data_IF_789478164901
#
_entry.id   IF_789478164901
#
_cell.length_a   1.000
_cell.length_b   1.000
_cell.length_c   1.000
_cell.angle_alpha   90.00
_cell.angle_beta   90.00
_cell.angle_gamma   90.00
#
_symmetry.space_group_name_H-M   'P 1'
#
loop_
_entity.id
_entity.type
_entity.pdbx_description
1 polymer ?
#
# COMPACT_ATOMS: atom_id res chain seq x y z
N UNK A 1 -28.15 21.10 55.86
CA UNK A 1 -27.61 20.19 56.85
C UNK A 1 -28.72 18.74 56.29
N UNK A 2 -27.99 17.73 55.65
CA UNK A 2 -28.69 16.14 56.05
C UNK A 2 -27.74 15.30 55.18
N UNK A 3 -26.75 14.78 56.11
CA UNK A 3 -26.00 13.57 55.93
C UNK A 3 -26.66 12.26 56.05
N UNK A 4 -26.65 11.87 54.74
CA UNK A 4 -27.90 10.76 54.45
C UNK A 4 -26.50 9.78 53.36
N UNK A 5 -26.03 8.36 53.44
CA UNK A 5 -25.97 7.64 52.17
C UNK A 5 -24.15 7.82 52.40
N UNK A 6 -23.54 7.75 52.96
CA UNK A 6 -21.95 7.21 53.37
C UNK A 6 -22.16 5.67 53.00
N UNK A 7 -22.95 5.34 51.91
CA UNK A 7 -23.16 4.14 52.21
C UNK A 7 -23.30 3.23 50.50
N UNK A 8 -22.82 3.80 50.25
CA UNK A 8 -22.11 3.41 48.84
C UNK A 8 -20.31 3.77 48.42
N UNK A 9 -20.03 3.06 49.65
CA UNK A 9 -18.54 3.17 49.90
C UNK A 9 -17.72 1.67 49.93
N UNK A 10 -18.42 0.83 49.22
CA UNK A 10 -17.89 -0.82 49.62
C UNK A 10 -18.21 -1.49 48.44
N UNK A 11 -18.41 -1.18 46.96
CA UNK A 11 -18.77 -2.19 45.73
C UNK A 11 -18.20 -1.27 43.75
N UNK A 12 -16.65 -0.74 44.21
CA UNK A 12 -15.97 -0.20 43.10
C UNK A 12 -14.60 -0.27 43.51
N UNK A 13 -14.23 -1.33 44.20
CA UNK A 13 -12.90 -1.54 44.24
C UNK A 13 -12.59 -2.98 43.66
N UNK A 14 -12.56 -3.57 42.40
CA UNK A 14 -12.48 -4.95 42.26
C UNK A 14 -13.35 -5.14 40.80
N UNK A 15 -13.25 -4.28 39.79
CA UNK A 15 -13.10 -4.07 38.72
C UNK A 15 -13.11 -3.69 37.33
N UNK A 16 -12.25 -2.84 37.36
CA UNK A 16 -10.97 -2.74 36.42
C UNK A 16 -9.45 -2.70 36.06
N UNK A 17 -9.86 -4.05 35.82
CA UNK A 17 -7.78 -4.64 35.54
C UNK A 17 -7.73 -4.84 34.12
N UNK A 18 -7.49 -4.97 33.48
CA UNK A 18 -6.97 -5.11 31.74
C UNK A 18 -7.69 -4.83 30.88
N UNK A 19 -7.80 -3.81 30.29
CA UNK A 19 -8.11 -3.72 28.56
C UNK A 19 -7.02 -2.52 28.61
N UNK A 20 -5.77 -2.81 28.49
CA UNK A 20 -4.36 -2.34 27.95
C UNK A 20 -4.71 -2.54 26.00
N UNK A 21 -4.90 -1.33 25.33
CA UNK A 21 -5.09 -1.46 23.95
C UNK A 21 -3.34 -2.39 23.13
N UNK A 22 -3.81 -3.45 23.10
CA UNK A 22 -2.91 -4.73 22.65
C UNK A 22 -2.73 -4.17 20.92
N UNK A 23 -2.11 -2.96 20.98
CA UNK A 23 -1.17 -2.59 19.84
C UNK A 23 -1.39 -3.38 18.49
N UNK A 24 -3.08 -2.72 18.06
CA UNK A 24 -3.03 -3.49 16.36
C UNK A 24 -1.67 -3.19 15.88
N UNK A 25 -0.21 -3.60 15.42
CA UNK A 25 0.56 -3.60 14.66
C UNK A 25 -0.31 -2.98 13.14
N UNK A 26 -0.07 -2.11 12.98
CA UNK A 26 -0.17 -1.27 11.52
C UNK A 26 0.25 -1.96 10.95
N UNK A 27 0.77 -3.12 10.52
CA UNK A 27 0.84 -4.32 9.09
C UNK A 27 -0.04 -4.54 8.47
N UNK A 28 -0.14 -4.63 7.28
CA UNK A 28 -1.13 -4.98 6.03
C UNK A 28 -2.44 -5.48 6.52
N UNK A 29 -3.30 -3.92 6.82
CA UNK A 29 -4.75 -3.96 6.40
C UNK A 29 -5.02 -2.57 5.76
N UNK A 30 -4.27 -1.93 4.68
CA UNK A 30 -4.74 -0.81 3.90
C UNK A 30 -4.07 -1.10 2.49
N UNK A 31 -4.43 -2.40 1.30
CA UNK A 31 -4.15 -2.55 0.48
C UNK A 31 -5.52 -3.71 -0.25
N UNK A 32 -6.67 -2.91 0.15
CA UNK A 32 -7.81 -3.68 -0.61
C UNK A 32 -9.13 -2.41 -0.78
N UNK A 33 -8.58 -1.15 -1.08
CA UNK A 33 -9.84 -0.41 -1.34
C UNK A 33 -9.23 0.63 -1.99
N UNK A 34 -8.20 0.53 -2.74
CA UNK A 34 -7.80 1.55 -3.76
C UNK A 34 -7.18 0.79 -4.93
N UNK A 35 -7.63 -0.39 -5.57
CA UNK A 35 -7.16 -0.97 -6.67
C UNK A 35 -6.78 0.13 -8.17
N UNK A 36 -7.05 1.30 -7.48
CA UNK A 36 -6.91 1.92 -9.36
C UNK A 36 -5.89 3.44 -8.52
N UNK A 37 -5.07 2.82 -7.89
CA UNK A 37 -4.55 4.20 -7.25
C UNK A 37 -2.47 3.83 -7.58
N UNK A 38 -2.05 2.87 -6.99
CA UNK A 38 -0.65 2.30 -7.36
C UNK A 38 -0.58 1.51 -8.27
N UNK A 39 0.25 2.17 -9.22
CA UNK A 39 0.97 1.09 -10.45
C UNK A 39 1.71 -0.57 -9.76
N UNK A 40 1.35 -1.27 -10.89
CA UNK A 40 1.75 -2.71 -10.44
C UNK A 40 3.12 -2.88 -11.39
N UNK A 41 3.78 -3.96 -11.65
CA UNK A 41 5.25 -4.36 -11.99
C UNK A 41 5.25 -5.68 -12.05
N UNK A 42 5.38 -6.77 -12.67
CA UNK A 42 5.59 -7.69 -13.58
C UNK A 42 7.18 -8.09 -13.41
N UNK A 43 8.14 -7.06 -14.14
CA UNK A 43 9.20 -7.19 -14.55
C UNK A 43 9.95 -6.14 -13.87
N UNK A 44 10.70 -5.94 -13.33
CA UNK A 44 11.36 -4.69 -12.21
C UNK A 44 12.96 -4.79 -13.32
N UNK A 45 13.28 -3.37 -13.16
CA UNK A 45 14.82 -3.16 -13.94
C UNK A 45 15.20 -3.01 -12.91
N UNK A 46 16.08 -2.22 -13.29
CA UNK A 46 16.63 -0.96 -11.84
C UNK A 46 16.14 -0.24 -10.99
N UNK A 47 16.56 -0.36 -9.65
CA UNK A 47 16.31 0.20 -8.52
C UNK A 47 17.42 0.92 -7.85
N UNK A 48 16.80 1.88 -7.08
CA UNK A 48 17.80 2.70 -5.98
C UNK A 48 17.97 1.52 -4.65
N UNK A 49 19.20 2.20 -4.33
CA UNK A 49 19.21 1.60 -2.81
C UNK A 49 18.85 2.39 -1.42
N UNK A 50 17.57 3.45 -2.19
CA UNK A 50 16.92 4.39 -1.12
C UNK A 50 15.92 3.06 -0.38
N UNK A 51 15.63 3.99 0.49
CA UNK A 51 14.27 3.88 1.55
C UNK A 51 13.16 4.56 1.59
N UNK A 52 12.21 5.03 0.82
CA UNK A 52 11.78 3.62 -0.22
C UNK A 52 12.61 3.91 -1.27
N UNK A 53 12.64 2.90 -2.34
CA UNK A 53 13.65 2.46 -3.35
C UNK A 53 12.39 3.15 -4.52
N UNK A 54 13.21 3.92 -5.47
CA UNK A 54 12.52 3.92 -6.51
C UNK A 54 13.14 3.70 -7.48
N UNK A 55 12.13 2.47 -8.78
CA UNK A 55 12.15 1.28 -9.63
C UNK A 55 11.89 1.67 -10.72
N UNK A 56 12.21 1.20 -11.58
CA UNK A 56 11.67 1.55 -12.98
C UNK A 56 11.40 0.27 -13.57
N UNK A 57 10.09 0.12 -14.05
CA UNK A 57 9.67 -1.18 -14.40
C UNK A 57 9.88 -1.21 -16.07
N UNK A 58 10.03 -2.57 -16.33
CA UNK A 58 10.23 -3.35 -17.58
C UNK A 58 9.15 -3.87 -18.49
N UNK A 59 7.93 -3.87 -17.79
CA UNK A 59 6.44 -4.11 -18.51
C UNK A 59 6.16 -3.28 -19.71
N UNK A 60 5.84 -4.01 -20.88
CA UNK A 60 5.02 -3.28 -21.77
C UNK A 60 3.90 -3.40 -21.63
N UNK A 61 2.75 -2.00 -21.59
CA UNK A 61 1.35 -2.13 -21.87
C UNK A 61 0.54 -2.18 -22.99
N UNK A 62 0.17 -2.98 -23.65
CA UNK A 62 -0.77 -2.21 -24.93
C UNK A 62 -1.68 -1.48 -24.99
N UNK A 63 -1.95 -1.16 -23.12
CA UNK A 63 -3.23 -0.29 -23.45
C UNK A 63 -2.68 1.43 -23.07
N UNK A 64 -0.86 1.74 -22.82
CA UNK A 64 -0.96 2.82 -22.40
C UNK A 64 -0.15 2.67 -20.87
N UNK A 65 0.32 3.66 -20.53
CA UNK A 65 1.11 3.61 -19.14
C UNK A 65 0.07 3.81 -17.57
N UNK A 66 0.51 4.12 -16.76
CA UNK A 66 -0.38 4.29 -15.37
C UNK A 66 -0.16 5.74 -15.33
N UNK A 67 -1.00 6.30 -14.65
CA UNK A 67 -1.11 7.69 -14.55
C UNK A 67 0.18 8.30 -13.69
N UNK A 68 0.59 7.46 -12.88
CA UNK A 68 1.79 8.07 -12.45
C UNK A 68 3.42 7.92 -12.82
N UNK A 69 3.32 7.31 -14.27
CA UNK A 69 4.22 7.68 -15.27
C UNK A 69 4.04 8.52 -15.82
N UNK A 70 4.74 9.72 -16.00
CA UNK A 70 4.98 10.88 -16.93
C UNK A 70 5.84 10.69 -17.72
N UNK A 71 6.95 9.91 -18.43
CA UNK A 71 7.27 9.46 -19.20
C UNK A 71 7.05 8.29 -19.64
N UNK A 72 5.98 7.98 -20.61
CA UNK A 72 5.31 7.12 -21.27
C UNK A 72 5.59 7.13 -22.85
N UNK A 73 6.80 5.97 -23.32
CA UNK A 73 6.95 6.31 -24.27
C UNK A 73 6.10 5.08 -25.46
N UNK A 74 5.90 5.29 -26.41
CA UNK A 74 5.15 4.19 -27.30
C UNK A 74 6.51 3.97 -28.39
N UNK A 75 6.42 2.38 -28.24
CA UNK A 75 6.77 1.81 -29.54
C UNK A 75 6.26 0.91 -29.74
N UNK A 76 6.99 0.41 -30.47
CA UNK A 76 6.72 -1.27 -31.97
C UNK A 76 6.81 -2.54 -31.76
N UNK A 77 6.35 -3.62 -30.94
CA UNK A 77 6.65 -4.99 -30.70
C UNK A 77 7.17 -5.30 -31.89
N UNK A 78 7.70 -6.38 -31.76
CA UNK A 78 8.00 -7.19 -33.07
C UNK A 78 7.19 -8.31 -33.73
N UNK A 79 5.33 -7.96 -33.67
CA UNK A 79 4.43 -8.23 -34.20
C UNK A 79 3.94 -6.87 -34.72
N UNK A 80 4.35 -5.65 -34.68
CA UNK A 80 4.20 -4.37 -34.89
C UNK A 80 3.06 -3.91 -34.64
N UNK A 81 2.47 -4.67 -33.11
CA UNK A 81 1.75 -3.76 -32.37
C UNK A 81 2.30 -2.68 -31.52
N UNK A 82 1.42 -1.77 -31.16
CA UNK A 82 1.59 -0.33 -29.97
C UNK A 82 1.78 -1.24 -29.04
N UNK A 83 3.20 -0.71 -28.50
CA UNK A 83 3.06 -0.89 -27.14
C UNK A 83 3.82 -0.04 -26.08
N UNK A 84 3.33 0.22 -25.04
CA UNK A 84 3.75 1.41 -24.36
C UNK A 84 4.93 1.25 -22.64
N UNK A 85 6.07 1.74 -22.70
CA UNK A 85 6.58 1.76 -21.33
C UNK A 85 6.89 2.77 -20.54
N UNK A 86 6.44 2.86 -19.37
CA UNK A 86 7.13 3.33 -18.75
C UNK A 86 8.50 3.42 -18.67
N UNK A 87 9.15 4.86 -18.62
CA UNK A 87 10.38 5.36 -18.52
C UNK A 87 11.18 5.71 -17.23
N UNK A 88 10.08 5.79 -16.29
CA UNK A 88 10.29 6.58 -14.97
C UNK A 88 10.80 5.45 -14.04
N UNK A 89 11.50 6.31 -12.61
CA UNK A 89 11.71 5.81 -11.66
C UNK A 89 10.61 6.02 -10.51
N UNK A 90 9.41 5.33 -10.21
CA UNK A 90 8.81 5.23 -9.37
C UNK A 90 8.88 4.69 -8.26
N UNK A 91 8.34 5.24 -6.76
CA UNK A 91 8.81 4.85 -5.90
C UNK A 91 8.20 3.45 -5.54
N UNK A 92 8.51 2.54 -5.00
CA UNK A 92 7.62 1.12 -4.20
C UNK A 92 7.05 1.03 -6.05
N UNK A 93 7.57 0.80 -7.24
CA UNK A 93 6.84 0.59 -8.62
C UNK A 93 6.83 -0.99 -8.33
N UNK A 94 7.86 -1.69 -7.80
CA UNK A 94 7.95 -3.20 -8.20
C UNK A 94 7.58 -4.20 -6.87
N UNK A 95 6.77 -3.11 -5.71
CA UNK A 95 6.45 -3.95 -4.95
C UNK A 95 5.13 -5.06 -4.99
N UNK A 96 4.40 -4.08 -6.04
CA UNK A 96 3.27 -5.10 -6.54
C UNK A 96 3.22 -5.39 -7.80
N UNK A 97 2.90 -7.22 -8.14
CA UNK A 97 2.89 -7.53 -9.35
C UNK A 97 1.07 -6.94 -10.01
N UNK A 98 1.14 -7.19 -11.21
CA UNK A 98 0.09 -7.09 -12.38
C UNK A 98 -0.68 -8.48 -12.26
N UNK A 99 0.53 -9.37 -12.71
CA UNK A 99 -0.23 -10.68 -12.50
C UNK A 99 -0.11 -11.54 -10.73
N UNK A 100 -1.54 -12.27 -10.76
CA UNK A 100 -1.55 -12.56 -9.39
C UNK A 100 -0.50 -14.07 -9.58
N UNK A 101 -0.31 -14.53 -8.54
CA UNK A 101 0.32 -15.82 -8.39
C UNK A 101 -0.54 -17.10 -8.56
N UNK A 102 0.07 -17.83 -9.16
CA UNK A 102 -0.55 -18.84 -9.29
C UNK A 102 -0.93 -19.90 -8.42
#
# INVERSE_FOLDING_TARGET
MKPQVVLVALAVAFGVLAALPLGHGIGERAEAATASAWPCCDTCSVCTRSFPPQCRCADSSPKGCHQACKNCVRSKDDDGSEVFHCTDMITNFCKRRCTPKA
#
